data_IF_936530043630
#
_entry.id   IF_936530043630
#
_cell.length_a   1.000
_cell.length_b   1.000
_cell.length_c   1.000
_cell.angle_alpha   90.00
_cell.angle_beta   90.00
_cell.angle_gamma   90.00
#
_symmetry.space_group_name_H-M   'P 1'
#
loop_
_entity.id
_entity.type
_entity.pdbx_description
1 polymer ?
#
# COMPACT_ATOMS: atom_id res chain seq x y z
N UNK A 1 10.57 -0.54 -1.39
CA UNK A 1 12.32 -0.27 -1.38
C UNK A 1 12.46 -0.48 0.01
N UNK A 2 11.90 -0.60 0.95
CA UNK A 2 11.84 -0.07 2.66
C UNK A 2 10.72 -1.16 3.36
N UNK A 3 10.90 -1.37 4.55
CA UNK A 3 9.73 -2.21 5.49
C UNK A 3 8.51 -0.71 5.56
N UNK A 4 9.17 0.73 5.80
CA UNK A 4 8.14 1.42 6.32
C UNK A 4 7.24 1.56 5.08
N UNK A 5 7.54 2.15 3.86
CA UNK A 5 6.43 2.10 3.12
C UNK A 5 5.84 1.02 2.50
N UNK A 6 6.25 -0.42 3.08
CA UNK A 6 5.06 -1.26 2.61
C UNK A 6 4.05 -1.73 3.58
N UNK A 7 4.09 -1.61 5.42
CA UNK A 7 2.98 -0.95 6.09
C UNK A 7 2.17 0.00 5.68
N UNK A 8 2.54 0.92 5.69
CA UNK A 8 2.19 2.68 5.39
C UNK A 8 0.84 2.84 4.33
N UNK A 9 1.13 1.84 3.17
CA UNK A 9 0.90 1.81 2.21
C UNK A 9 -0.28 1.15 2.27
N UNK A 10 -0.70 -0.17 3.11
CA UNK A 10 -1.83 -0.53 3.20
C UNK A 10 -2.64 0.23 4.51
N UNK A 11 -1.68 0.53 5.60
CA UNK A 11 -2.45 1.29 6.18
C UNK A 11 -3.42 2.67 5.99
N UNK A 12 -2.23 3.26 5.18
CA UNK A 12 -2.93 4.84 4.53
C UNK A 12 -3.73 4.54 3.10
N UNK A 13 -3.31 3.45 2.47
CA UNK A 13 -4.20 3.86 1.20
C UNK A 13 -4.67 2.41 0.62
N UNK A 14 -4.87 1.58 1.87
CA UNK A 14 -5.78 0.27 1.97
C UNK A 14 -5.26 -0.71 0.43
N UNK A 15 -3.77 -0.44 0.38
CA UNK A 15 -3.19 -0.94 -0.89
C UNK A 15 -3.19 -2.61 -1.15
N UNK A 16 -3.57 -3.35 -1.78
CA UNK A 16 -3.82 -4.90 -2.02
C UNK A 16 -3.21 -5.48 -2.73
N UNK A 17 -1.50 -4.35 -3.55
CA UNK A 17 -0.86 -5.15 -3.94
C UNK A 17 0.43 -4.43 -4.31
N UNK A 18 1.68 -5.39 -3.57
CA UNK A 18 2.65 -4.95 -3.52
C UNK A 18 3.81 -5.67 -4.85
N UNK A 19 4.42 -4.18 -5.42
CA UNK A 19 5.31 -4.65 -6.65
C UNK A 19 6.64 -4.42 -5.82
N UNK A 20 7.75 -5.32 -6.20
CA UNK A 20 9.03 -5.61 -5.92
C UNK A 20 10.00 -5.97 -7.16
N UNK A 21 11.50 -5.14 -7.46
CA UNK A 21 12.25 -5.53 -8.11
C UNK A 21 13.30 -6.36 -7.52
N UNK A 22 13.62 -7.16 -8.03
CA UNK A 22 14.28 -8.78 -7.87
C UNK A 22 15.68 -8.40 -7.90
N UNK A 23 15.94 -7.95 -8.89
CA UNK A 23 17.58 -7.72 -9.15
C UNK A 23 18.25 -5.87 -8.26
N UNK A 24 17.30 -5.30 -7.85
CA UNK A 24 17.32 -4.21 -6.40
C UNK A 24 17.56 -4.39 -5.19
N UNK A 25 16.62 -5.74 -4.92
CA UNK A 25 16.86 -5.53 -3.30
C UNK A 25 16.95 -7.06 -2.81
N UNK A 26 17.96 -7.32 -1.57
CA UNK A 26 18.18 -8.54 -1.26
C UNK A 26 17.38 -9.06 -0.89
N UNK A 27 17.22 -10.43 -0.37
CA UNK A 27 16.39 -11.49 0.10
C UNK A 27 16.09 -11.49 1.64
N UNK A 28 16.52 -10.71 2.37
CA UNK A 28 16.36 -10.74 3.49
C UNK A 28 15.33 -9.81 3.51
N UNK A 29 15.97 -8.55 2.93
CA UNK A 29 14.81 -7.16 3.08
C UNK A 29 13.71 -7.31 1.90
N UNK A 30 13.95 -8.38 1.28
CA UNK A 30 12.43 -8.59 0.53
C UNK A 30 11.69 -9.74 1.73
N UNK A 31 11.81 -10.71 2.64
CA UNK A 31 11.08 -11.10 3.37
C UNK A 31 10.93 -10.18 4.38
N UNK A 32 11.21 -9.46 4.82
CA UNK A 32 10.64 -8.08 5.95
C UNK A 32 9.91 -7.08 5.61
N UNK A 33 10.24 -7.13 4.13
CA UNK A 33 9.02 -5.94 3.29
C UNK A 33 7.84 -6.70 3.04
N UNK A 34 7.66 -8.21 2.46
CA UNK A 34 6.58 -8.64 2.43
C UNK A 34 6.03 -8.72 3.80
N UNK A 35 6.15 -9.54 4.82
CA UNK A 35 5.70 -9.68 6.10
C UNK A 35 5.65 -8.38 6.66
N UNK A 36 6.15 -7.37 6.60
CA UNK A 36 5.74 -5.74 6.80
C UNK A 36 4.47 -5.57 6.07
N UNK A 37 4.58 -5.74 4.54
CA UNK A 37 2.66 -5.40 4.06
C UNK A 37 1.86 -6.29 4.16
N UNK A 38 1.87 -7.61 3.80
CA UNK A 38 0.71 -8.66 4.74
C UNK A 38 0.37 -8.62 5.65
N UNK A 39 1.01 -8.27 7.29
CA UNK A 39 0.87 -7.90 8.27
C UNK A 39 0.28 -6.81 8.65
N UNK A 40 0.13 -5.87 7.75
CA UNK A 40 -0.60 -4.42 7.91
C UNK A 40 -1.82 -4.32 7.80
N UNK A 41 -2.65 -3.63 8.86
CA UNK A 41 -4.42 -3.22 8.39
C UNK A 41 -4.32 -2.00 7.70
N UNK A 42 -5.50 -1.77 7.60
CA UNK A 42 -5.94 -0.47 6.90
C UNK A 42 -6.38 0.50 8.19
N UNK A 43 -5.91 1.54 8.39
CA UNK A 43 -6.14 1.80 9.44
C UNK A 43 -7.69 2.37 9.58
N UNK A 44 -8.40 2.80 8.84
CA UNK A 44 -9.74 3.69 8.67
C UNK A 44 -9.78 4.63 9.35
N UNK A 45 -8.86 5.24 9.57
CA UNK A 45 -8.62 6.86 9.56
C UNK A 45 -9.64 8.00 8.99
N UNK A 46 -10.21 8.88 9.35
CA UNK A 46 -11.30 9.26 9.11
C UNK A 46 -10.28 10.43 7.50
N UNK A 47 -8.98 11.07 8.00
CA UNK A 47 -8.33 11.46 6.97
C UNK A 47 -7.91 10.13 5.76
N UNK A 48 -7.87 9.19 6.30
CA UNK A 48 -7.31 8.12 4.58
C UNK A 48 -8.61 7.75 4.27
N UNK A 49 -9.48 7.36 4.87
CA UNK A 49 -11.39 7.40 4.13
C UNK A 49 -11.28 8.58 2.73
N UNK A 50 -10.92 9.85 3.42
CA UNK A 50 -11.44 10.81 2.56
C UNK A 50 -10.93 11.03 1.54
N UNK A 51 -9.52 10.32 1.28
CA UNK A 51 -8.45 10.52 0.43
C UNK A 51 -8.74 9.20 -0.58
N UNK A 52 -8.79 8.26 0.18
CA UNK A 52 -9.17 6.83 -0.61
C UNK A 52 -10.51 7.36 -1.71
N UNK A 53 -11.09 8.23 -0.74
CA UNK A 53 -12.56 8.41 -1.67
C UNK A 53 -12.75 9.30 -3.63
N UNK A 54 -11.39 10.05 -2.82
CA UNK A 54 -11.31 10.77 -3.75
C UNK A 54 -10.71 10.10 -5.29
N UNK A 55 -9.84 9.27 -4.92
CA UNK A 55 -9.13 8.26 -5.59
C UNK A 55 -10.27 7.63 -6.40
N UNK A 56 -11.41 7.02 -5.71
CA UNK A 56 -12.95 6.26 -6.21
C UNK A 56 -13.43 7.29 -6.90
N UNK A 57 -13.58 8.43 -6.48
CA UNK A 57 -14.70 9.34 -7.17
C UNK A 57 -13.98 9.96 -8.56
N UNK A 58 -12.46 9.90 -8.76
CA UNK A 58 -12.02 10.18 -10.05
C UNK A 58 -12.24 9.00 -10.82
N UNK A 59 -11.91 7.74 -10.43
CA UNK A 59 -12.39 6.65 -11.06
C UNK A 59 -13.36 6.46 -11.82
N UNK A 60 -14.73 6.89 -10.91
CA UNK A 60 -15.83 7.10 -11.50
C UNK A 60 -16.02 8.25 -12.43
N UNK A 61 -15.52 9.04 -12.56
CA UNK A 61 -15.64 10.27 -13.65
C UNK A 61 -14.81 9.69 -14.78
N UNK A 62 -13.72 8.71 -14.91
CA UNK A 62 -13.10 7.92 -15.99
C UNK A 62 -13.21 6.77 -16.69
N UNK A 63 -14.01 5.86 -15.48
CA UNK A 63 -14.56 4.37 -15.61
C UNK A 63 -15.86 4.52 -16.60
N UNK A 64 -15.53 3.59 -17.60
CA UNK A 64 -16.97 3.35 -18.37
C UNK A 64 -18.25 2.85 -17.76
#
# INVERSE_FOLDING_TARGET
HDTYSAHQGVEHDDMNILCMGVRIIGEELVREIVNAFASAEFSGEERHVRRMQKVFDMEANFGE
#
